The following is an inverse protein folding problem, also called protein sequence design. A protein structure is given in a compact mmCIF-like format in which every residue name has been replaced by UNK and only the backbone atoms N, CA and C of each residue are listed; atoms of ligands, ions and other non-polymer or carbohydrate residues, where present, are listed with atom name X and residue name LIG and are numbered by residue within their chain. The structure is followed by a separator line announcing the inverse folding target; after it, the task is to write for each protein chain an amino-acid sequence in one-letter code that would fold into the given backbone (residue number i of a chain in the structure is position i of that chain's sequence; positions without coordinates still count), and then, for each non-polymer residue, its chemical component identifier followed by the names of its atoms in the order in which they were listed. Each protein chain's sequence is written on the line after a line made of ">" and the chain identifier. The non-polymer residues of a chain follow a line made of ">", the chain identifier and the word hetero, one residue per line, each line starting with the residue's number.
data_IF_406185911331
#
_entry.id   IF_406185911331
#
_cell.length_a   1.000
_cell.length_b   1.000
_cell.length_c   1.000
_cell.angle_alpha   90.00
_cell.angle_beta   90.00
_cell.angle_gamma   90.00
#
_symmetry.space_group_name_H-M   'P 1'
#
loop_
_entity.id
_entity.type
_entity.pdbx_description
1 polymer ?
#
# COMPACT_ATOMS: atom_id res chain seq x y z
N UNK A 1 -22.05 5.68 -8.79
CA UNK A 1 -22.00 7.10 -8.33
C UNK A 1 -20.70 8.10 -9.33
N UNK A 2 -21.74 8.94 -9.73
CA UNK A 2 -21.16 9.40 -11.15
C UNK A 2 -20.44 10.79 -10.73
N UNK A 3 -20.93 11.12 -9.77
CA UNK A 3 -21.04 12.48 -9.32
C UNK A 3 -19.52 12.38 -8.26
N UNK A 4 -18.91 11.66 -7.91
CA UNK A 4 -17.70 11.98 -6.45
C UNK A 4 -16.01 11.59 -7.34
N UNK A 5 -15.59 12.42 -6.83
CA UNK A 5 -14.38 12.70 -7.03
C UNK A 5 -13.47 11.46 -6.63
N UNK A 6 -12.46 10.58 -7.76
CA UNK A 6 -11.27 9.52 -7.61
C UNK A 6 -11.53 9.00 -6.19
N UNK A 7 -10.97 10.28 -5.29
CA UNK A 7 -10.46 9.98 -3.96
C UNK A 7 -12.22 9.58 -2.89
N UNK A 8 -13.45 10.21 -3.31
CA UNK A 8 -14.43 9.99 -2.58
C UNK A 8 -15.01 8.00 -3.05
N UNK A 9 -14.85 8.08 -4.43
CA UNK A 9 -15.11 6.59 -5.33
C UNK A 9 -14.21 5.88 -4.34
N UNK A 10 -12.98 5.74 -3.97
CA UNK A 10 -12.04 4.86 -3.53
C UNK A 10 -12.38 4.74 -1.81
N UNK A 11 -12.82 5.98 -0.94
CA UNK A 11 -13.36 5.88 0.58
C UNK A 11 -14.36 4.86 -0.12
N UNK A 12 -15.81 4.97 -0.91
CA UNK A 12 -16.95 4.46 -0.71
C UNK A 12 -16.59 2.74 -1.10
N UNK A 13 -15.55 2.54 -1.74
CA UNK A 13 -15.17 1.08 -1.95
C UNK A 13 -14.85 0.65 -0.98
N UNK A 14 -13.68 0.90 -0.41
CA UNK A 14 -13.10 0.60 1.21
C UNK A 14 -14.20 0.76 2.32
N UNK A 15 -15.13 1.36 2.14
CA UNK A 15 -16.01 1.52 3.48
C UNK A 15 -17.42 0.23 2.74
N UNK A 16 -17.05 -0.08 1.65
CA UNK A 16 -18.15 -0.92 0.98
C UNK A 16 -17.61 -2.29 1.19
N UNK A 17 -16.36 -2.44 1.11
CA UNK A 17 -15.44 -3.87 1.05
C UNK A 17 -15.67 -4.11 2.99
N UNK A 18 -15.60 -3.04 3.67
CA UNK A 18 -15.37 -3.32 5.28
C UNK A 18 -16.74 -3.71 5.39
N UNK A 19 -17.96 -3.20 5.24
CA UNK A 19 -19.33 -3.11 5.58
C UNK A 19 -19.69 -4.96 5.31
N UNK A 20 -19.15 -5.96 4.78
CA UNK A 20 -19.11 -7.04 4.61
C UNK A 20 -18.11 -8.34 5.98
N UNK A 21 -17.55 -7.06 6.54
CA UNK A 21 -16.41 -7.87 7.86
C UNK A 21 -15.63 -8.85 7.44
N UNK A 22 -15.18 -9.14 6.10
CA UNK A 22 -14.17 -9.64 5.31
C UNK A 22 -13.30 -9.99 6.60
N UNK A 23 -12.42 -11.54 6.61
CA UNK A 23 -10.63 -11.95 6.72
C UNK A 23 -10.00 -11.38 6.34
N UNK A 24 -10.38 -11.31 5.12
CA UNK A 24 -9.06 -10.79 4.02
C UNK A 24 -9.30 -9.87 3.04
N UNK A 25 -8.84 -8.67 2.71
CA UNK A 25 -8.87 -7.74 1.36
C UNK A 25 -8.36 -7.91 0.37
N UNK A 26 -8.56 -7.83 -0.60
CA UNK A 26 -7.57 -7.68 -1.89
C UNK A 26 -7.96 -6.39 -2.64
N UNK A 27 -6.95 -5.58 -2.98
CA UNK A 27 -6.66 -4.83 -3.46
C UNK A 27 -5.52 -4.82 -4.75
N UNK A 28 -6.45 -3.94 -6.01
CA UNK A 28 -5.45 -3.91 -7.36
C UNK A 28 -5.48 -2.72 -7.52
N UNK A 29 -4.05 -2.49 -7.65
CA UNK A 29 -4.24 -1.20 -7.65
C UNK A 29 -4.38 0.21 -6.73
N UNK A 30 -4.87 0.05 -5.76
CA UNK A 30 -5.39 0.76 -4.88
C UNK A 30 -5.91 2.31 -4.91
N UNK A 31 -4.73 3.07 -5.11
CA UNK A 31 -3.95 4.90 -5.07
C UNK A 31 -3.40 4.66 -6.42
N UNK A 32 -3.09 3.85 -7.66
CA UNK A 32 -2.58 4.74 -9.31
C UNK A 32 -3.41 6.09 -9.57
N UNK A 33 -4.97 5.93 -9.14
CA UNK A 33 -5.07 7.08 -9.91
C UNK A 33 -5.92 8.29 -9.51
N UNK A 34 -5.28 8.44 -8.14
CA UNK A 34 -5.17 9.35 -7.07
C UNK A 34 -4.34 10.27 -6.77
N UNK A 35 -4.82 11.47 -7.11
CA UNK A 35 -3.84 12.59 -7.09
C UNK A 35 -2.48 12.28 -5.21
N UNK A 36 -1.60 13.35 -5.41
CA UNK A 36 -0.36 12.92 -4.00
C UNK A 36 -1.22 13.09 -2.96
N UNK A 37 -1.97 14.23 -2.34
CA UNK A 37 -2.84 15.02 -0.82
C UNK A 37 -3.37 13.45 -0.80
N UNK A 38 -4.42 13.20 -2.02
CA UNK A 38 -5.34 12.01 -1.31
C UNK A 38 -4.79 10.98 -1.19
N UNK A 39 -3.75 10.62 -1.93
CA UNK A 39 -3.06 9.13 -1.71
C UNK A 39 -2.38 8.86 -0.33
N UNK A 40 -1.86 10.25 0.17
CA UNK A 40 -1.36 10.51 1.52
C UNK A 40 -2.49 10.58 2.60
N UNK A 41 -3.77 11.12 2.14
CA UNK A 41 -4.69 10.24 3.25
C UNK A 41 -5.68 9.26 3.27
N UNK A 42 -5.35 8.42 2.12
CA UNK A 42 -6.18 7.15 1.71
C UNK A 42 -4.48 5.99 2.24
N UNK A 43 -3.43 6.46 2.43
CA UNK A 43 -2.34 5.33 3.03
C UNK A 43 -2.76 5.81 4.70
N UNK A 44 -3.14 6.45 5.24
CA UNK A 44 -3.36 6.56 6.48
C UNK A 44 -4.76 6.02 7.11
N UNK A 45 -5.65 6.55 6.34
CA UNK A 45 -6.69 5.55 6.41
C UNK A 45 -6.67 3.81 6.33
N UNK A 46 -6.08 3.58 5.30
CA UNK A 46 -5.88 1.77 5.57
C UNK A 46 -5.03 1.71 6.94
N UNK A 47 -3.65 2.31 6.82
CA UNK A 47 -3.04 2.06 7.86
C UNK A 47 -4.08 1.83 9.46
N UNK A 48 -4.75 3.32 9.36
CA UNK A 48 -5.65 2.87 10.91
C UNK A 48 -6.58 1.81 10.53
N UNK A 49 -7.42 1.58 9.48
CA UNK A 49 -8.48 0.52 9.74
C UNK A 49 -7.13 -0.79 10.10
N UNK A 50 -6.22 -1.17 9.30
CA UNK A 50 -5.70 -2.36 9.64
C UNK A 50 -4.96 -2.42 10.62
N UNK A 51 -4.68 -1.53 11.79
CA UNK A 51 -4.87 -1.18 13.05
C UNK A 51 -5.64 -1.40 14.16
N UNK A 52 -6.96 -1.15 13.52
CA UNK A 52 -8.19 -1.22 14.52
C UNK A 52 -8.41 -2.53 14.32
N UNK A 53 -8.31 -3.42 13.06
CA UNK A 53 -8.75 -4.40 12.88
C UNK A 53 -8.39 -5.60 12.92
N UNK A 54 -6.95 -5.73 12.53
CA UNK A 54 -5.99 -6.88 12.37
C UNK A 54 -6.93 -7.06 11.11
N UNK A 55 -6.79 -7.42 10.48
CA UNK A 55 -7.59 -7.90 8.88
C UNK A 55 -6.48 -7.99 8.11
N UNK A 56 -6.64 -9.11 7.17
CA UNK A 56 -5.28 -9.41 6.40
C UNK A 56 -5.30 -8.65 4.96
N UNK A 57 -4.36 -7.96 4.94
CA UNK A 57 -4.41 -7.26 3.33
C UNK A 57 -3.52 -7.71 2.70
N UNK A 58 -3.77 -8.26 1.69
CA UNK A 58 -2.81 -8.13 0.29
C UNK A 58 -3.17 -7.06 -0.92
N UNK A 59 -2.41 -6.33 -1.09
CA UNK A 59 -2.78 -5.47 -2.21
C UNK A 59 -1.13 -5.29 -3.10
N UNK A 60 -1.76 -5.10 -4.58
CA UNK A 60 -0.75 -4.92 -5.83
C UNK A 60 -0.70 -3.43 -6.05
N UNK A 61 0.47 -3.33 -5.85
CA UNK A 61 1.09 -1.62 -6.67
C UNK A 61 2.16 -1.69 -7.20
N UNK A 62 1.99 -0.21 -8.37
CA UNK A 62 3.49 -0.47 -8.96
C UNK A 62 3.96 0.79 -8.38
N UNK A 63 3.65 1.35 -7.76
CA UNK A 63 4.38 2.31 -6.17
C UNK A 63 5.18 1.44 -4.97
N UNK A 64 6.31 1.88 -5.46
CA UNK A 64 7.37 1.34 -4.22
C UNK A 64 6.71 1.62 -2.47
N UNK A 65 6.80 3.30 -2.76
CA UNK A 65 6.68 4.19 -1.29
C UNK A 65 5.15 3.45 -0.89
N UNK A 66 4.50 3.44 -1.30
CA UNK A 66 3.45 2.97 -0.82
C UNK A 66 3.06 1.33 -0.34
N UNK A 67 3.70 0.37 -1.35
CA UNK A 67 4.09 -0.45 -0.57
C UNK A 67 4.96 -0.99 0.40
N UNK A 68 5.79 0.06 0.34
CA UNK A 68 6.49 -0.05 1.83
C UNK A 68 5.64 0.64 3.04
N UNK A 69 5.36 1.91 2.65
CA UNK A 69 4.33 2.19 3.73
C UNK A 69 3.25 1.23 4.50
N UNK A 70 2.25 0.75 3.74
CA UNK A 70 1.32 -0.31 4.31
C UNK A 70 1.89 -1.59 4.71
N UNK A 71 2.57 -2.04 4.15
CA UNK A 71 2.85 -3.73 4.20
C UNK A 71 4.29 -3.72 5.32
N UNK A 72 3.67 -5.30 6.06
CA UNK A 72 4.84 -5.81 6.68
C UNK A 72 5.93 -6.78 6.13
N UNK A 73 5.17 -6.87 4.72
CA UNK A 73 6.16 -7.86 4.09
C UNK A 73 6.07 -7.20 1.95
N UNK A 74 6.91 -6.74 1.52
CA UNK A 74 6.77 -6.79 0.31
C UNK A 74 7.16 -8.12 -0.58
N UNK A 75 7.02 -7.98 -1.20
CA UNK A 75 6.63 -9.34 -2.63
C UNK A 75 6.83 -8.61 -4.21
N UNK A 76 8.30 -8.68 -4.51
CA UNK A 76 8.79 -8.29 -5.58
C UNK A 76 8.84 -9.52 -6.46
N UNK A 77 8.26 -9.31 -7.96
CA UNK A 77 8.14 -10.49 -8.82
C UNK A 77 8.77 -9.74 -9.96
N UNK A 78 9.56 -10.52 -10.68
CA UNK A 78 10.17 -10.28 -12.08
C UNK A 78 9.11 -9.59 -12.69
N UNK A 79 9.95 -8.93 -13.98
CA UNK A 79 9.55 -8.65 -15.16
C UNK A 79 8.67 -9.98 -16.01
N UNK A 80 8.41 -9.91 -16.47
CA UNK A 80 7.67 -11.25 -17.48
C UNK A 80 8.40 -12.36 -17.80
N UNK A 81 7.91 -13.12 -17.63
CA UNK A 81 7.57 -14.32 -16.51
C UNK A 81 7.35 -13.91 -15.25
N UNK A 82 5.93 -13.43 -14.77
CA UNK A 82 6.16 -13.28 -13.22
C UNK A 82 6.63 -13.90 -12.06
N UNK A 83 7.68 -14.11 -12.14
CA UNK A 83 8.11 -15.42 -10.44
C UNK A 83 8.55 -14.40 -9.62
N UNK A 84 8.79 -14.93 -8.77
CA UNK A 84 9.15 -14.15 -6.87
C UNK A 84 10.56 -14.04 -7.14
N UNK A 85 10.64 -12.91 -7.36
CA UNK A 85 12.05 -12.27 -7.20
C UNK A 85 12.94 -12.01 -5.77
N UNK A 86 12.11 -11.51 -4.98
CA UNK A 86 12.58 -10.97 -3.87
C UNK A 86 11.45 -10.75 -2.95
N UNK A 87 11.44 -11.12 -1.18
CA UNK A 87 10.52 -10.49 -0.47
C UNK A 87 11.02 -10.32 0.77
N UNK A 88 10.72 -8.79 0.96
CA UNK A 88 11.55 -7.41 1.89
C UNK A 88 10.68 -7.71 2.94
N UNK A 89 11.13 -8.05 3.97
CA UNK A 89 10.36 -7.64 5.47
C UNK A 89 10.52 -6.48 5.37
N UNK A 90 9.64 -5.85 6.33
CA UNK A 90 9.75 -4.06 6.05
C UNK A 90 9.56 -4.10 7.72
N UNK A 91 10.52 -3.76 8.69
CA UNK A 91 10.77 -3.67 9.91
C UNK A 91 10.49 -2.08 10.15
N UNK A 92 9.50 -1.47 9.92
CA UNK A 92 9.31 -0.25 10.49
C UNK A 92 8.18 0.01 11.23
N UNK A 93 8.31 0.63 12.61
CA UNK A 93 7.09 0.37 13.46
C UNK A 93 5.88 0.88 12.83
N UNK A 94 4.36 0.97 13.27
CA UNK A 94 3.41 1.24 13.11
C UNK A 94 3.16 2.07 14.37
N UNK A 95 2.29 3.40 14.52
CA UNK A 95 1.72 4.04 13.63
C UNK A 95 2.69 4.89 12.63
N UNK A 96 2.65 4.46 11.41
CA UNK A 96 3.78 5.58 10.23
C UNK A 96 3.33 6.82 10.11
N UNK A 97 3.97 8.09 10.36
CA UNK A 97 3.41 9.31 9.83
C UNK A 97 3.66 9.73 8.33
N UNK A 98 3.21 10.53 8.39
CA UNK A 98 3.00 11.06 6.53
C UNK A 98 4.40 11.67 6.07
N UNK A 99 5.72 11.65 7.35
CA UNK A 99 7.15 11.69 7.30
C UNK A 99 7.76 10.39 6.75
N UNK A 100 7.04 9.59 7.54
CA UNK A 100 7.68 8.00 7.13
C UNK A 100 8.62 8.05 6.04
N UNK A 101 7.54 8.40 4.86
CA UNK A 101 8.43 8.49 3.53
C UNK A 101 9.96 8.96 3.22
N UNK A 102 10.25 9.95 4.39
CA UNK A 102 11.80 10.84 4.64
C UNK A 102 12.73 10.71 5.26
N UNK A 103 12.23 9.41 6.22
CA UNK A 103 13.51 8.72 6.85
C UNK A 103 14.25 8.09 5.87
N UNK A 104 15.85 7.89 6.84
CA UNK A 104 16.94 7.22 6.14
C UNK A 104 16.61 6.21 6.00
N UNK A 105 15.96 5.51 6.70
CA UNK A 105 16.05 3.64 6.57
C UNK A 105 14.50 3.55 5.67
N UNK A 106 13.42 4.75 5.71
CA UNK A 106 12.42 4.41 4.48
C UNK A 106 13.19 4.01 2.82
N UNK A 107 14.15 5.28 3.11
CA UNK A 107 14.77 5.24 1.96
C UNK A 107 15.66 4.84 1.38
N UNK A 108 16.47 4.13 1.97
CA UNK A 108 17.48 2.73 1.75
C UNK A 108 16.64 1.83 1.02
N UNK A 109 15.36 1.42 2.01
CA UNK A 109 14.88 0.24 1.72
C UNK A 109 14.00 0.71 0.71
N UNK A 110 13.64 1.68 -0.01
CA UNK A 110 13.13 1.87 -1.66
C UNK A 110 14.12 1.34 -2.30
N UNK A 111 15.52 2.02 -2.10
CA UNK A 111 16.77 1.73 -3.17
C UNK A 111 17.52 0.12 -3.05
N UNK A 112 17.00 -0.45 -2.47
CA UNK A 112 16.90 -1.70 -1.99
C UNK A 112 16.04 -2.67 -2.97
N UNK A 113 14.57 -2.40 -2.51
CA UNK A 113 13.91 -2.57 -3.73
C UNK A 113 13.82 -2.32 -5.10
N UNK A 114 14.36 -1.25 -5.19
CA UNK A 114 14.23 -0.55 -6.99
C UNK A 114 15.37 -1.30 -7.51
N UNK A 115 16.44 -1.77 -7.19
CA UNK A 115 17.67 -2.36 -7.49
C UNK A 115 17.36 -3.93 -7.70
N UNK A 116 16.39 -4.58 -6.97
CA UNK A 116 15.75 -6.35 -7.29
C UNK A 116 15.02 -5.81 -8.32
N UNK A 117 14.57 -4.89 -9.04
CA UNK A 117 13.54 -4.86 -10.30
C UNK A 117 14.18 -4.51 -11.58
N UNK A 118 15.52 -3.64 -11.10
CA UNK A 118 16.35 -3.79 -12.34
C UNK A 118 17.16 -4.27 -12.56
N UNK A 119 17.03 -5.44 -11.76
CA UNK A 119 18.10 -7.24 -12.28
C UNK A 119 17.20 -7.64 -13.46
#
# INVERSE_FOLDING_TARGET
>A
PRELSGGMQQRASIVRCLSFDPSVILMDEPFGALDAFTRDEMNLLIQKIWMETGKTIVFVTHNVTEAIFLADRVVVLTPRPGRLAHIFPIDLPRPRPIEQPYTPTFIETILAIKRTIEK
#
